data_IF_855541455936
#
_entry.id   IF_855541455936
#
_cell.length_a   1.000
_cell.length_b   1.000
_cell.length_c   1.000
_cell.angle_alpha   90.00
_cell.angle_beta   90.00
_cell.angle_gamma   90.00
#
_symmetry.space_group_name_H-M   'P 1'
#
loop_
_entity.id
_entity.type
_entity.pdbx_description
1 polymer ?
#
# COMPACT_ATOMS: atom_id res chain seq x y z
N UNK A 1 22.81 -54.97 -3.49
CA UNK A 1 21.49 -53.84 -3.95
C UNK A 1 22.53 -52.90 -2.59
N UNK A 2 22.42 -51.91 -3.77
CA UNK A 2 22.98 -50.31 -2.79
C UNK A 2 21.77 -49.72 -2.84
N UNK A 3 21.46 -49.71 -1.32
CA UNK A 3 20.31 -48.57 -1.15
C UNK A 3 21.03 -46.96 -1.43
N UNK A 4 20.31 -46.14 -2.64
CA UNK A 4 20.56 -45.23 -2.83
C UNK A 4 20.00 -44.38 -2.05
N UNK A 5 20.17 -44.06 -0.72
CA UNK A 5 19.73 -42.88 0.33
C UNK A 5 19.73 -41.60 -0.28
N UNK A 6 18.45 -41.51 -0.75
CA UNK A 6 17.66 -40.22 -1.18
C UNK A 6 18.35 -39.27 -0.43
N UNK A 7 19.35 -38.46 -0.37
CA UNK A 7 19.67 -37.63 0.76
C UNK A 7 18.23 -36.27 0.73
N UNK A 8 17.97 -36.52 2.02
CA UNK A 8 16.59 -35.44 2.08
C UNK A 8 17.03 -34.10 1.79
N UNK A 9 16.10 -32.82 0.75
CA UNK A 9 16.83 -31.72 0.52
C UNK A 9 16.50 -30.88 1.82
N UNK A 10 17.47 -30.35 2.24
CA UNK A 10 16.79 -29.41 3.34
C UNK A 10 16.88 -27.93 2.82
N UNK A 11 16.21 -27.12 3.82
CA UNK A 11 15.90 -25.69 3.69
C UNK A 11 17.14 -25.01 3.51
N UNK A 12 18.33 -25.20 3.33
CA UNK A 12 19.35 -24.25 2.22
C UNK A 12 19.40 -25.15 0.92
N UNK A 13 19.01 -26.08 0.94
CA UNK A 13 19.37 -26.69 -0.56
C UNK A 13 18.21 -25.95 -1.47
N UNK A 14 17.10 -25.39 -0.93
CA UNK A 14 15.54 -25.04 -0.92
C UNK A 14 15.76 -23.52 -1.70
N UNK A 15 16.59 -22.93 -0.53
CA UNK A 15 16.65 -21.75 -0.72
C UNK A 15 18.38 -21.42 -1.65
N UNK A 16 19.13 -22.63 -2.24
CA UNK A 16 19.87 -22.42 -3.06
C UNK A 16 19.46 -22.79 -4.58
N UNK A 17 18.57 -23.51 -4.31
CA UNK A 17 17.86 -23.73 -5.58
C UNK A 17 17.42 -22.35 -6.14
N UNK A 18 16.35 -21.41 -5.60
CA UNK A 18 15.99 -20.56 -5.90
C UNK A 18 16.55 -19.33 -6.03
N UNK A 19 18.02 -19.25 -5.59
CA UNK A 19 19.10 -18.10 -5.50
C UNK A 19 19.55 -18.24 -6.01
N UNK A 20 20.17 -16.91 -6.47
CA UNK A 20 22.12 -16.65 -6.92
C UNK A 20 22.60 -16.02 -5.97
N UNK A 21 24.26 -16.81 -6.03
CA UNK A 21 24.71 -16.37 -4.83
C UNK A 21 25.84 -15.75 -5.54
N UNK A 22 26.32 -14.31 -4.47
CA UNK A 22 26.01 -14.21 -3.05
C UNK A 22 25.30 -14.24 -2.03
N UNK A 23 23.97 -14.89 -1.27
CA UNK A 23 23.36 -14.53 -0.59
C UNK A 23 23.32 -13.12 0.57
N UNK A 24 22.60 -11.98 0.22
CA UNK A 24 22.62 -10.71 1.12
C UNK A 24 22.78 -11.00 2.55
N UNK A 25 21.90 -11.94 2.84
CA UNK A 25 21.73 -12.37 4.15
C UNK A 25 22.06 -14.16 4.90
N UNK A 26 21.47 -14.26 5.73
CA UNK A 26 21.57 -15.75 6.29
C UNK A 26 20.30 -16.15 6.45
N UNK A 27 20.25 -17.90 6.11
CA UNK A 27 19.26 -18.40 6.45
C UNK A 27 19.32 -19.64 7.11
N UNK A 28 19.02 -19.72 7.98
CA UNK A 28 18.73 -21.09 9.06
C UNK A 28 17.92 -21.67 9.23
N UNK A 29 17.60 -23.00 9.81
CA UNK A 29 16.61 -23.38 9.57
C UNK A 29 15.93 -24.43 10.89
N UNK A 30 14.88 -25.40 10.96
CA UNK A 30 14.63 -26.18 12.29
C UNK A 30 15.13 -27.50 11.40
N UNK A 31 15.48 -27.87 10.53
CA UNK A 31 16.04 -28.86 10.15
C UNK A 31 18.17 -28.90 10.09
N UNK A 32 18.48 -28.27 10.83
CA UNK A 32 20.46 -27.69 10.99
C UNK A 32 20.72 -26.75 10.18
N UNK A 33 20.36 -27.11 8.68
CA UNK A 33 20.83 -26.48 7.82
C UNK A 33 20.84 -25.17 7.54
N UNK A 34 22.07 -24.44 6.94
CA UNK A 34 22.05 -23.04 6.88
C UNK A 34 22.94 -22.58 5.81
N UNK A 35 22.63 -21.66 5.03
CA UNK A 35 23.00 -20.81 4.00
C UNK A 35 23.21 -19.42 4.11
N UNK A 36 24.12 -18.98 3.35
CA UNK A 36 24.73 -16.93 3.59
C UNK A 36 25.76 -16.99 4.34
N UNK A 37 26.11 -15.83 4.21
CA UNK A 37 27.57 -15.55 4.81
C UNK A 37 27.16 -15.70 6.76
N UNK A 38 28.55 -16.01 7.35
CA UNK A 38 28.00 -16.00 8.83
C UNK A 38 27.94 -15.21 9.44
N UNK A 39 28.89 -14.23 9.08
CA UNK A 39 29.16 -13.01 9.78
C UNK A 39 27.77 -11.69 8.51
N UNK A 40 26.47 -11.17 9.25
CA UNK A 40 25.88 -10.66 8.29
C UNK A 40 25.24 -10.06 9.42
N UNK A 41 24.36 -9.02 9.04
CA UNK A 41 23.79 -8.00 9.75
C UNK A 41 21.94 -8.54 9.94
N UNK A 42 21.27 -9.52 8.91
CA UNK A 42 20.76 -9.99 8.79
C UNK A 42 20.45 -11.42 8.93
N UNK A 43 19.52 -12.27 10.11
CA UNK A 43 19.47 -13.86 10.03
C UNK A 43 17.99 -13.75 9.85
N UNK A 44 17.72 -14.75 9.01
CA UNK A 44 16.45 -15.52 9.15
C UNK A 44 16.44 -17.04 9.39
N UNK A 45 15.35 -17.29 10.67
CA UNK A 45 15.57 -18.39 11.04
C UNK A 45 13.84 -19.30 10.19
N UNK A 46 14.05 -20.31 9.36
CA UNK A 46 12.80 -20.75 9.25
C UNK A 46 12.59 -21.93 10.87
N UNK A 47 11.57 -21.73 11.11
CA UNK A 47 11.16 -22.37 12.89
C UNK A 47 10.49 -23.59 12.25
N UNK A 48 9.77 -24.44 11.11
CA UNK A 48 9.06 -25.27 11.44
C UNK A 48 8.74 -25.26 9.39
N UNK A 49 8.39 -26.62 9.07
CA UNK A 49 8.00 -26.63 7.91
C UNK A 49 6.66 -26.15 7.61
N UNK A 50 5.80 -25.64 8.41
CA UNK A 50 4.67 -24.32 8.23
C UNK A 50 5.37 -23.22 7.35
N UNK A 51 6.51 -22.51 7.55
CA UNK A 51 6.75 -21.74 7.07
C UNK A 51 7.03 -21.91 5.63
N UNK A 52 7.64 -23.18 4.95
CA UNK A 52 7.65 -23.69 3.58
C UNK A 52 6.06 -23.91 3.20
N UNK A 53 5.17 -23.72 3.74
CA UNK A 53 3.79 -24.20 3.02
C UNK A 53 2.95 -22.75 2.77
N UNK A 54 3.23 -21.40 3.97
CA UNK A 54 3.34 -20.16 3.58
C UNK A 54 3.75 -19.57 2.26
N UNK A 55 5.34 -20.05 2.15
CA UNK A 55 5.63 -19.73 0.89
C UNK A 55 5.37 -19.78 -0.66
N UNK A 56 5.44 -21.46 -0.28
CA UNK A 56 4.49 -21.91 -1.77
C UNK A 56 3.27 -21.40 -2.02
N UNK A 57 2.36 -21.78 -1.04
CA UNK A 57 0.63 -21.41 -1.39
C UNK A 57 0.53 -19.74 -1.51
N UNK A 58 1.29 -18.92 -1.48
CA UNK A 58 1.56 -17.62 -1.36
C UNK A 58 2.80 -17.19 -2.08
N UNK A 59 3.15 -17.55 -3.06
CA UNK A 59 4.53 -17.51 -3.72
C UNK A 59 4.44 -15.57 -3.33
N UNK A 60 5.88 -14.85 -2.88
CA UNK A 60 6.45 -13.67 -2.67
C UNK A 60 6.81 -13.12 -1.74
N UNK A 61 6.27 -11.92 -1.23
CA UNK A 61 6.32 -11.18 0.01
C UNK A 61 5.29 -11.72 0.62
N UNK A 62 3.82 -11.69 0.22
CA UNK A 62 2.89 -12.18 1.16
C UNK A 62 3.43 -13.50 1.85
N UNK A 63 3.72 -14.61 0.93
CA UNK A 63 4.05 -16.12 2.03
C UNK A 63 4.99 -15.87 2.93
N UNK A 64 6.18 -14.77 2.83
CA UNK A 64 7.01 -13.84 3.59
C UNK A 64 6.52 -13.44 4.95
N UNK A 65 5.68 -12.74 4.55
CA UNK A 65 4.84 -11.73 5.74
C UNK A 65 4.22 -12.49 6.27
N UNK A 66 3.22 -13.46 6.31
CA UNK A 66 2.83 -13.96 6.45
C UNK A 66 3.29 -15.28 8.07
N UNK A 67 4.41 -15.79 7.00
CA UNK A 67 5.22 -17.03 7.91
C UNK A 67 5.82 -16.03 8.86
N UNK A 68 6.17 -14.97 9.12
CA UNK A 68 6.79 -14.43 9.86
C UNK A 68 5.55 -13.66 10.74
N UNK A 69 4.81 -13.29 10.68
CA UNK A 69 3.49 -13.16 11.33
C UNK A 69 3.03 -13.96 12.21
N UNK A 70 3.19 -15.04 11.49
CA UNK A 70 2.83 -16.13 12.11
C UNK A 70 4.13 -17.24 13.01
N UNK A 71 4.93 -16.81 13.15
CA UNK A 71 6.34 -16.90 14.16
C UNK A 71 6.83 -18.25 13.25
N UNK A 72 6.34 -18.78 12.38
CA UNK A 72 7.13 -19.57 11.38
C UNK A 72 8.55 -19.14 10.82
N UNK A 73 8.61 -18.10 10.65
CA UNK A 73 9.88 -17.16 10.58
C UNK A 73 10.54 -16.24 11.28
N UNK A 74 11.67 -16.31 11.95
CA UNK A 74 12.75 -15.26 12.73
C UNK A 74 13.21 -14.65 12.06
N UNK A 75 13.27 -13.41 12.22
CA UNK A 75 14.02 -12.25 11.74
C UNK A 75 14.67 -12.07 12.77
N UNK A 76 16.49 -12.32 12.79
CA UNK A 76 17.60 -11.56 13.50
C UNK A 76 18.41 -10.80 13.13
N UNK A 77 18.51 -9.60 13.98
CA UNK A 77 19.15 -8.71 13.54
C UNK A 77 18.74 -7.27 12.72
N UNK A 78 17.14 -7.70 13.25
CA UNK A 78 16.38 -6.43 12.80
C UNK A 78 16.05 -5.42 13.73
N UNK A 79 16.04 -3.69 13.38
CA UNK A 79 16.55 -2.97 14.80
C UNK A 79 15.23 -2.70 14.71
N UNK A 80 14.42 -2.45 15.87
CA UNK A 80 13.09 -1.98 16.07
C UNK A 80 12.52 -0.68 15.87
N UNK A 81 13.57 0.38 15.97
CA UNK A 81 12.96 2.18 15.66
C UNK A 81 13.97 1.85 13.98
N UNK A 82 14.39 0.73 13.22
CA UNK A 82 14.76 1.07 11.88
C UNK A 82 15.14 -0.01 11.25
N UNK A 83 14.12 -0.52 10.85
CA UNK A 83 13.60 -2.03 10.25
C UNK A 83 14.66 -2.06 8.62
N UNK A 84 14.81 -0.71 8.03
CA UNK A 84 15.26 -0.36 6.74
C UNK A 84 16.48 -1.53 6.00
N UNK A 85 17.20 -1.79 7.25
CA UNK A 85 18.91 -2.01 6.57
C UNK A 85 17.88 -3.80 6.37
N UNK A 86 16.94 -3.78 6.72
CA UNK A 86 16.49 -5.71 7.15
C UNK A 86 15.49 -5.35 5.80
N UNK A 87 15.11 -4.43 5.15
CA UNK A 87 14.01 -4.46 4.20
C UNK A 87 15.02 -4.05 2.56
N UNK A 88 16.04 -3.61 3.01
CA UNK A 88 17.34 -3.48 1.84
C UNK A 88 17.53 -4.94 1.58
N UNK A 89 18.29 -5.87 2.43
CA UNK A 89 18.73 -7.24 2.66
C UNK A 89 17.32 -8.00 2.25
N UNK A 90 16.41 -7.98 2.08
CA UNK A 90 15.49 -8.95 1.78
C UNK A 90 14.83 -8.06 -0.35
N UNK A 91 15.02 -6.93 -0.14
CA UNK A 91 15.01 -6.59 -1.61
C UNK A 91 16.70 -6.82 -2.52
N UNK A 92 17.11 -6.91 -1.97
CA UNK A 92 18.68 -7.49 -2.26
C UNK A 92 18.96 -8.75 -2.47
N UNK A 93 17.54 -9.87 -1.74
CA UNK A 93 17.46 -11.35 -1.96
C UNK A 93 16.20 -11.48 -3.26
N UNK A 94 15.68 -10.83 -3.03
CA UNK A 94 14.27 -10.87 -4.29
C UNK A 94 15.19 -10.37 -5.80
N UNK A 95 15.91 -9.93 -5.29
CA UNK A 95 16.71 -9.54 -6.98
C UNK A 95 17.44 -10.89 -7.52
N UNK A 96 17.54 -11.78 -6.25
CA UNK A 96 18.69 -12.85 -6.67
C UNK A 96 17.92 -13.64 -6.68
N UNK A 97 16.25 -13.92 -6.89
CA UNK A 97 15.52 -14.85 -7.27
C UNK A 97 15.38 -15.30 -8.23
N UNK A 98 15.52 -16.82 -8.37
CA UNK A 98 15.38 -17.43 -9.79
C UNK A 98 14.61 -18.60 -9.59
N UNK A 99 14.36 -18.89 -11.07
CA UNK A 99 13.28 -19.95 -11.61
C UNK A 99 14.53 -21.41 -11.14
N UNK A 100 13.59 -22.27 -10.43
CA UNK A 100 14.61 -23.67 -10.01
C UNK A 100 14.27 -24.17 -11.23
N UNK A 101 15.46 -25.17 -11.46
CA UNK A 101 15.47 -26.41 -12.49
C UNK A 101 13.95 -27.64 -12.38
N UNK A 102 13.54 -28.37 -13.01
CA UNK A 102 12.69 -28.75 -12.96
C UNK A 102 12.93 -29.96 -12.03
N UNK A 103 14.79 -30.47 -11.69
CA UNK A 103 15.07 -31.81 -11.49
C UNK A 103 14.68 -31.25 -9.62
N UNK A 104 15.47 -29.54 -9.78
CA UNK A 104 15.26 -29.21 -8.22
C UNK A 104 14.31 -28.92 -7.69
N UNK A 105 13.09 -28.85 -8.22
CA UNK A 105 11.95 -28.30 -8.06
C UNK A 105 10.83 -29.48 -7.71
N UNK A 106 11.55 -30.99 -8.51
CA UNK A 106 10.47 -32.36 -8.23
C UNK A 106 11.35 -32.49 -6.61
N UNK A 107 12.81 -31.95 -6.05
CA UNK A 107 12.94 -32.63 -5.17
C UNK A 107 12.16 -31.78 -3.73
N UNK A 108 12.42 -30.39 -4.08
CA UNK A 108 11.83 -29.52 -3.32
C UNK A 108 9.97 -30.27 -2.73
N UNK A 109 9.22 -30.67 -3.54
CA UNK A 109 8.17 -31.08 -4.04
C UNK A 109 7.65 -32.33 -3.36
N UNK A 110 8.59 -33.25 -3.65
CA UNK A 110 8.78 -34.35 -3.10
C UNK A 110 9.33 -34.21 -0.80
N UNK A 111 10.14 -33.66 -0.88
CA UNK A 111 10.83 -33.59 0.60
C UNK A 111 9.77 -32.46 1.15
N UNK A 112 8.64 -31.06 0.58
CA UNK A 112 7.31 -31.05 1.32
C UNK A 112 6.44 -32.10 1.61
N UNK A 113 6.03 -32.84 0.66
CA UNK A 113 4.71 -33.81 0.45
C UNK A 113 3.57 -33.05 0.58
N UNK A 114 2.74 -33.56 0.62
CA UNK A 114 1.78 -33.22 0.61
C UNK A 114 1.03 -32.26 1.33
N UNK A 115 1.46 -32.33 2.74
CA UNK A 115 0.94 -31.94 3.98
C UNK A 115 1.38 -30.59 3.62
N UNK A 116 2.81 -29.68 3.32
CA UNK A 116 3.48 -29.27 3.08
C UNK A 116 2.27 -28.08 1.75
N UNK A 117 2.07 -28.56 0.86
CA UNK A 117 0.88 -28.07 -0.58
C UNK A 117 -0.07 -27.58 0.31
N UNK A 118 -0.89 -27.96 1.71
CA UNK A 118 -2.18 -27.56 2.19
C UNK A 118 -1.86 -25.94 2.39
N UNK A 119 -2.80 -25.18 2.26
CA UNK A 119 -3.03 -24.07 2.39
C UNK A 119 -2.72 -23.63 4.38
N UNK A 120 -1.56 -22.94 5.24
CA UNK A 120 -1.88 -22.66 6.57
C UNK A 120 -3.16 -21.52 6.57
N UNK A 121 -3.47 -21.81 7.92
CA UNK A 121 -4.39 -20.86 8.51
C UNK A 121 -4.01 -19.00 8.59
N UNK A 122 -4.24 -18.28 8.00
CA UNK A 122 -3.90 -16.77 7.69
C UNK A 122 -3.91 -16.01 9.06
N UNK A 123 -3.38 -15.28 8.75
CA UNK A 123 -2.85 -14.21 9.84
C UNK A 123 -4.22 -13.79 10.40
N UNK A 124 -4.94 -13.56 11.94
CA UNK A 124 -6.09 -13.33 11.94
C UNK A 124 -6.49 -11.38 11.73
N UNK A 125 -5.06 -10.89 11.22
CA UNK A 125 -5.11 -9.31 10.76
C UNK A 125 -6.03 -9.41 9.31
N UNK A 126 -5.67 -10.79 8.85
CA UNK A 126 -6.37 -11.00 7.28
C UNK A 126 -7.93 -11.07 7.35
N UNK A 127 -8.31 -12.03 8.47
CA UNK A 127 -9.52 -12.81 8.86
C UNK A 127 -10.53 -11.94 9.60
N UNK A 128 -11.05 -11.01 8.68
CA UNK A 128 -12.62 -10.59 9.08
C UNK A 128 -13.21 -11.48 10.23
N UNK A 129 -13.43 -10.70 11.60
CA UNK A 129 -14.42 -11.54 12.36
C UNK A 129 -15.71 -12.14 11.86
N UNK A 130 -15.72 -13.21 12.32
CA UNK A 130 -16.74 -14.31 11.62
C UNK A 130 -18.11 -13.41 11.59
N UNK A 131 -18.57 -12.73 13.10
CA UNK A 131 -20.10 -11.53 12.91
C UNK A 131 -20.11 -11.03 11.73
N UNK A 132 -18.71 -10.48 10.85
CA UNK A 132 -18.60 -9.51 10.06
C UNK A 132 -18.88 -9.95 8.80
N UNK A 133 -17.98 -11.21 8.80
CA UNK A 133 -18.05 -12.01 6.99
C UNK A 133 -19.61 -12.26 7.02
N UNK A 134 -20.78 -12.74 8.26
CA UNK A 134 -22.20 -12.75 8.07
C UNK A 134 -23.02 -11.45 8.02
N UNK A 135 -22.43 -10.24 8.21
CA UNK A 135 -22.87 -9.56 8.07
C UNK A 135 -22.95 -8.39 6.66
N UNK A 136 -21.62 -8.90 6.17
CA UNK A 136 -21.14 -8.37 4.98
C UNK A 136 -20.80 -9.05 3.92
N UNK A 137 -22.11 -9.44 3.34
CA UNK A 137 -22.40 -9.61 2.02
C UNK A 137 -22.06 -9.13 1.01
N UNK A 138 -21.08 -7.89 1.86
CA UNK A 138 -20.59 -6.83 1.01
C UNK A 138 -19.52 -7.21 -0.71
N UNK A 139 -19.78 -6.91 -1.27
CA UNK A 139 -19.37 -7.20 -2.44
C UNK A 139 -18.17 -6.18 -2.13
N UNK A 140 -16.79 -6.59 -3.12
CA UNK A 140 -16.01 -5.14 -3.15
C UNK A 140 -15.99 -4.74 -3.73
N UNK A 141 -16.12 -3.15 -3.76
CA UNK A 141 -16.06 -1.73 -5.10
C UNK A 141 -17.85 -1.77 -5.05
N UNK A 142 -18.12 -1.73 -3.98
CA UNK A 142 -19.94 -1.20 -4.04
C UNK A 142 -19.78 0.12 -3.20
N UNK A 143 -20.03 1.00 -2.92
CA UNK A 143 -20.27 2.32 -2.26
C UNK A 143 -20.25 1.74 -0.75
N UNK A 144 -20.93 0.80 -0.54
CA UNK A 144 -20.53 0.25 1.18
C UNK A 144 -19.69 -0.22 1.46
N UNK A 145 -18.70 -0.86 0.31
CA UNK A 145 -17.88 -2.05 0.94
C UNK A 145 -16.47 -1.12 0.85
N UNK A 146 -16.61 0.24 -0.62
CA UNK A 146 -15.31 1.06 -0.07
C UNK A 146 -15.63 2.17 0.99
N UNK A 147 -16.76 2.33 1.61
CA UNK A 147 -16.76 3.28 2.97
C UNK A 147 -16.04 1.86 3.83
N UNK A 148 -16.85 0.77 4.05
CA UNK A 148 -16.52 0.19 5.02
C UNK A 148 -14.82 -0.14 5.30
N UNK A 149 -13.76 -0.18 3.70
CA UNK A 149 -12.68 -0.01 3.13
C UNK A 149 -11.95 0.99 4.19
N UNK A 150 -12.33 2.10 3.21
CA UNK A 150 -11.99 3.33 3.56
C UNK A 150 -11.40 3.59 5.34
N UNK A 151 -12.64 3.41 5.63
CA UNK A 151 -13.10 3.87 7.37
C UNK A 151 -12.03 2.88 8.16
N UNK A 152 -11.81 1.31 7.31
CA UNK A 152 -10.94 0.27 8.59
C UNK A 152 -9.64 0.93 7.94
N UNK A 153 -9.31 1.36 6.81
CA UNK A 153 -7.95 1.93 7.05
C UNK A 153 -7.46 3.10 7.61
N UNK A 154 -8.18 4.36 7.29
CA UNK A 154 -8.24 5.76 7.87
C UNK A 154 -8.67 6.03 9.06
N UNK A 155 -9.46 5.37 10.35
CA UNK A 155 -9.85 5.36 11.29
C UNK A 155 -8.66 4.90 12.44
N UNK A 156 -7.67 5.12 12.28
CA UNK A 156 -6.66 5.10 12.82
C UNK A 156 -6.64 6.38 13.78
N UNK A 157 -6.50 6.66 14.67
CA UNK A 157 -6.06 7.80 15.51
C UNK A 157 -5.34 9.06 14.58
N UNK A 158 -6.17 10.51 14.18
CA UNK A 158 -5.29 11.58 13.30
C UNK A 158 -3.93 11.74 14.38
N UNK A 159 -4.01 11.67 15.74
CA UNK A 159 -2.91 11.56 16.35
C UNK A 159 -1.69 10.36 15.47
N UNK A 160 -2.02 9.64 14.81
CA UNK A 160 -0.88 8.39 14.89
C UNK A 160 -0.67 9.19 12.99
N UNK A 161 -1.83 9.62 12.55
CA UNK A 161 -1.14 9.89 10.81
C UNK A 161 -0.50 11.36 10.99
N UNK A 162 -0.54 12.23 12.10
CA UNK A 162 -0.28 13.60 12.36
C UNK A 162 1.59 12.85 12.67
N UNK A 163 2.22 12.42 13.01
CA UNK A 163 3.19 12.10 13.64
C UNK A 163 4.44 11.57 12.55
N UNK A 164 3.56 10.63 11.73
CA UNK A 164 3.77 10.23 10.45
C UNK A 164 3.92 10.96 9.11
N UNK A 165 2.95 11.76 8.90
CA UNK A 165 2.83 12.72 7.66
C UNK A 165 3.10 13.69 7.93
N UNK A 166 3.65 14.22 9.02
CA UNK A 166 3.85 15.87 9.49
C UNK A 166 2.81 16.64 9.21
N UNK A 167 2.85 18.16 9.33
CA UNK A 167 2.03 19.37 9.84
C UNK A 167 0.85 18.99 8.41
N UNK A 168 1.02 18.95 7.39
CA UNK A 168 0.24 19.23 5.97
C UNK A 168 -0.54 17.90 5.97
N UNK A 169 -0.39 16.80 7.12
CA UNK A 169 -1.46 15.23 6.69
C UNK A 169 -1.42 15.07 5.54
N UNK A 170 -0.26 15.10 4.58
CA UNK A 170 -0.54 14.22 2.81
C UNK A 170 0.12 12.66 2.92
N UNK A 171 -1.08 12.20 2.61
CA UNK A 171 -0.68 10.79 2.77
C UNK A 171 -0.97 10.35 0.78
N UNK A 172 -0.06 10.93 0.14
CA UNK A 172 0.10 10.89 -1.40
C UNK A 172 1.83 10.72 -1.01
N UNK A 173 2.60 10.46 -2.67
CA UNK A 173 4.09 10.78 -2.77
C UNK A 173 4.25 12.38 -2.81
N UNK A 174 5.48 12.58 -2.06
CA UNK A 174 5.87 14.16 -2.01
C UNK A 174 6.57 13.92 -3.03
N UNK A 175 6.88 15.85 -3.84
CA UNK A 175 7.89 16.05 -4.52
C UNK A 175 8.91 16.67 -4.14
N UNK A 176 10.00 16.41 -4.18
CA UNK A 176 11.65 17.25 -3.58
C UNK A 176 12.22 17.47 -5.00
N UNK A 177 12.21 18.25 -4.90
CA UNK A 177 12.65 19.56 -5.60
C UNK A 177 14.79 20.19 -6.02
N UNK A 178 14.66 19.83 -4.58
CA UNK A 178 15.97 19.80 -4.26
C UNK A 178 16.28 18.41 -3.21
N UNK A 179 17.81 18.32 -3.35
CA UNK A 179 18.28 16.83 -2.46
C UNK A 179 17.90 17.25 -0.95
N UNK A 180 17.91 18.68 -0.28
CA UNK A 180 17.63 19.12 1.00
C UNK A 180 16.33 19.47 1.22
N UNK A 181 15.52 19.31 0.63
CA UNK A 181 14.36 19.75 0.72
C UNK A 181 13.42 18.33 1.96
N UNK A 182 12.83 19.33 3.13
CA UNK A 182 11.95 17.74 4.09
C UNK A 182 11.13 17.57 3.61
N UNK A 183 10.09 16.74 4.29
CA UNK A 183 9.08 15.82 4.00
C UNK A 183 8.04 17.02 3.67
N UNK A 184 7.56 18.00 4.47
CA UNK A 184 7.05 18.98 4.90
C UNK A 184 7.30 19.92 3.49
N UNK A 185 8.79 20.05 2.90
CA UNK A 185 9.02 21.57 1.83
C UNK A 185 8.22 20.63 0.72
N UNK A 186 8.61 19.31 0.30
CA UNK A 186 8.40 18.41 -1.24
C UNK A 186 7.14 18.04 -0.88
N UNK A 187 5.97 17.87 0.03
CA UNK A 187 4.90 17.94 0.42
C UNK A 187 3.72 19.25 -0.06
N UNK A 188 4.45 20.42 0.34
CA UNK A 188 3.80 21.22 -0.35
C UNK A 188 4.49 21.86 -1.92
N UNK A 189 5.54 21.46 -2.18
CA UNK A 189 6.08 21.78 -3.60
C UNK A 189 4.88 20.62 -4.39
N UNK A 190 4.50 19.39 -4.01
CA UNK A 190 3.72 19.04 -4.14
C UNK A 190 1.91 19.28 -4.66
N UNK A 191 1.63 20.20 -3.59
CA UNK A 191 0.21 20.96 -3.77
C UNK A 191 0.52 21.86 -4.62
N UNK A 192 1.55 22.66 -4.56
CA UNK A 192 1.52 23.79 -5.33
C UNK A 192 1.76 23.53 -6.70
N UNK A 193 2.39 22.61 -7.27
CA UNK A 193 2.15 21.73 -8.67
C UNK A 193 0.46 21.36 -9.06
N UNK A 194 -0.09 20.56 -7.97
CA UNK A 194 -1.29 20.68 -8.53
C UNK A 194 -2.34 21.80 -8.73
N UNK A 195 -2.08 22.51 -7.70
CA UNK A 195 -2.93 23.55 -7.76
C UNK A 195 -2.22 24.72 -9.15
N UNK A 196 -1.12 24.55 -9.68
CA UNK A 196 -0.56 25.52 -10.64
C UNK A 196 -1.05 24.72 -11.72
N UNK A 197 -1.16 23.58 -12.11
CA UNK A 197 -1.68 22.81 -13.57
C UNK A 197 -2.98 22.96 -13.47
N UNK A 198 -4.07 23.03 -12.26
CA UNK A 198 -5.34 23.15 -12.13
C UNK A 198 -5.77 24.74 -13.24
N UNK A 199 -4.63 25.52 -12.70
CA UNK A 199 -4.87 27.33 -13.36
C UNK A 199 -6.22 27.77 -13.14
N UNK A 200 -6.09 28.07 -11.84
CA UNK A 200 -7.86 28.20 -11.24
C UNK A 200 -7.13 29.66 -10.60
N UNK A 201 -8.48 30.46 -10.89
CA UNK A 201 -8.31 31.98 -10.83
C UNK A 201 -9.16 32.41 -8.92
N UNK A 202 -8.46 33.16 -8.28
CA UNK A 202 -9.58 33.64 -7.19
C UNK A 202 -11.18 33.61 -7.28
N UNK A 203 -11.85 33.16 -6.64
CA UNK A 203 -13.68 32.90 -6.74
C UNK A 203 -13.99 31.79 -7.35
N UNK A 204 -13.03 31.52 -8.57
CA UNK A 204 -13.60 29.94 -8.83
C UNK A 204 -13.42 28.78 -7.97
N UNK A 205 -14.20 27.31 -8.50
CA UNK A 205 -14.87 26.21 -7.75
C UNK A 205 -13.63 25.21 -8.19
N UNK A 206 -13.31 24.42 -6.79
CA UNK A 206 -12.48 23.36 -7.35
C UNK A 206 -13.25 22.30 -6.04
N UNK A 207 -13.11 20.82 -7.14
CA UNK A 207 -13.72 19.86 -6.64
C UNK A 207 -12.55 18.96 -5.91
N UNK A 208 -12.26 18.54 -4.89
CA UNK A 208 -11.27 17.61 -3.98
C UNK A 208 -11.64 15.85 -4.29
N UNK A 209 -11.92 15.02 -4.90
CA UNK A 209 -12.42 13.67 -4.84
C UNK A 209 -11.36 13.01 -4.03
N UNK A 210 -11.68 12.47 -2.66
CA UNK A 210 -10.78 11.74 -1.71
C UNK A 210 -9.92 13.29 -0.96
N UNK A 211 -10.16 14.25 -0.24
CA UNK A 211 -9.92 15.45 -0.05
C UNK A 211 -8.96 14.78 1.35
N UNK A 212 -8.62 13.28 1.91
CA UNK A 212 -7.87 13.00 3.00
C UNK A 212 -8.30 14.39 4.04
N UNK A 213 -7.02 14.55 4.76
CA UNK A 213 -7.03 15.47 5.74
C UNK A 213 -6.89 17.06 5.38
N UNK A 214 -7.41 17.65 3.75
CA UNK A 214 -7.90 18.80 3.36
C UNK A 214 -6.53 19.62 2.95
N UNK A 215 -5.51 19.13 2.81
CA UNK A 215 -4.54 20.34 2.68
C UNK A 215 -4.62 20.52 0.85
N UNK A 216 -5.08 20.49 0.22
CA UNK A 216 -5.27 21.04 -0.86
C UNK A 216 -6.65 22.03 -0.95
N UNK A 217 -7.96 21.72 -0.33
CA UNK A 217 -8.92 23.02 0.53
C UNK A 217 -8.05 23.85 0.65
N UNK A 218 -7.05 23.57 1.68
CA UNK A 218 -6.69 25.06 2.70
C UNK A 218 -6.10 25.61 1.30
N UNK A 219 -4.45 24.76 0.86
CA UNK A 219 -4.07 25.91 0.05
C UNK A 219 -4.72 26.15 -1.19
N UNK A 220 -6.03 25.65 -1.47
CA UNK A 220 -6.63 26.35 -2.65
C UNK A 220 -7.14 27.63 -1.96
N UNK A 221 -7.95 27.88 -0.60
CA UNK A 221 -8.71 28.64 0.25
C UNK A 221 -7.88 29.73 0.29
N UNK A 222 -6.20 29.92 0.30
CA UNK A 222 -5.35 30.65 0.84
C UNK A 222 -5.50 31.01 -0.88
N UNK A 223 -5.09 30.99 -1.77
CA UNK A 223 -5.41 31.43 -3.53
C UNK A 223 -6.77 32.19 -3.47
N UNK A 224 -8.06 32.09 -2.47
CA UNK A 224 -8.91 32.61 -2.85
C UNK A 224 -9.65 31.89 -3.66
N UNK A 225 -9.59 30.68 -3.93
CA UNK A 225 -10.32 29.39 -4.72
C UNK A 225 -11.44 29.05 -3.91
N UNK A 226 -12.79 28.60 -4.22
CA UNK A 226 -13.58 28.37 -3.81
C UNK A 226 -13.76 26.59 -3.78
N UNK A 227 -13.48 25.88 -2.43
CA UNK A 227 -12.96 24.49 -2.46
C UNK A 227 -13.69 23.78 -1.88
N UNK A 228 -14.55 22.63 -2.61
CA UNK A 228 -14.91 21.40 -1.66
C UNK A 228 -14.86 20.25 -2.25
N UNK A 229 -14.37 19.69 -0.88
CA UNK A 229 -13.89 18.48 -0.83
C UNK A 229 -14.60 17.14 -0.35
N UNK A 230 -14.55 15.54 -0.84
CA UNK A 230 -15.27 15.21 -0.47
C UNK A 230 -14.39 13.74 0.16
N UNK A 231 -14.43 12.61 1.28
CA UNK A 231 -13.96 11.82 1.55
C UNK A 231 -14.61 10.51 2.50
N UNK A 232 -14.82 9.57 2.24
CA UNK A 232 -15.75 8.76 3.18
C UNK A 232 -15.17 8.56 4.54
N UNK A 233 -14.01 9.74 5.19
CA UNK A 233 -13.64 9.32 6.56
C UNK A 233 -14.08 10.40 7.63
N UNK A 234 -15.10 9.91 8.49
CA UNK A 234 -15.67 11.02 9.15
C UNK A 234 -14.29 11.93 9.80
N UNK A 235 -13.28 10.84 9.94
CA UNK A 235 -11.87 11.68 10.82
C UNK A 235 -11.29 12.45 10.22
N UNK A 236 -11.02 12.14 8.93
CA UNK A 236 -10.41 12.82 8.13
C UNK A 236 -11.21 14.43 7.27
N UNK A 237 -12.65 14.24 7.25
CA UNK A 237 -13.48 15.32 7.18
C UNK A 237 -13.47 16.15 8.17
N UNK A 238 -13.45 15.58 9.35
CA UNK A 238 -13.69 16.50 11.11
C UNK A 238 -12.42 17.29 11.03
N UNK A 239 -10.82 16.43 11.04
CA UNK A 239 -9.65 17.06 10.91
C UNK A 239 -9.50 18.37 9.25
N UNK A 240 -10.08 18.10 8.62
CA UNK A 240 -10.24 19.28 7.01
C UNK A 240 -10.49 20.08 8.05
N UNK A 241 -12.18 20.20 8.22
CA UNK A 241 -12.21 21.47 8.63
C UNK A 241 -12.02 21.93 9.74
N UNK A 242 -11.39 21.53 10.94
CA UNK A 242 -10.99 21.91 11.99
C UNK A 242 -9.70 22.97 11.38
N UNK A 243 -8.92 22.27 10.19
CA UNK A 243 -7.92 22.99 9.96
C UNK A 243 -7.97 24.11 9.27
N UNK A 244 -9.15 24.40 8.13
CA UNK A 244 -9.65 25.21 7.76
C UNK A 244 -10.30 26.71 8.34
N UNK A 245 -11.02 25.78 9.49
CA UNK A 245 -11.22 26.96 10.55
C UNK A 245 -10.52 27.78 11.24
N UNK A 246 -9.28 26.86 11.79
CA UNK A 246 -8.14 27.82 11.96
C UNK A 246 -7.48 28.67 11.30
N UNK A 247 -7.42 28.18 9.74
CA UNK A 247 -6.88 29.28 9.00
C UNK A 247 -8.00 30.71 8.74
N UNK A 248 -8.93 30.39 9.37
CA UNK A 248 -9.90 31.22 9.03
C UNK A 248 -11.03 31.22 7.54
N UNK A 249 -10.40 30.15 6.75
CA UNK A 249 -10.86 29.60 5.39
C UNK A 249 -12.40 29.28 5.10
N UNK A 250 -13.31 29.29 6.40
CA UNK A 250 -14.59 28.25 6.36
C UNK A 250 -15.31 29.65 5.41
N UNK A 251 -15.19 30.29 4.58
CA UNK A 251 -16.15 30.84 3.99
C UNK A 251 -15.59 30.58 2.50
N UNK A 252 -14.52 29.65 2.26
CA UNK A 252 -13.76 29.43 0.71
C UNK A 252 -13.66 27.93 0.68
N UNK A 253 -13.35 27.40 1.88
CA UNK A 253 -13.44 25.52 1.92
C UNK A 253 -14.30 24.80 3.02
N UNK A 254 -14.82 24.05 2.32
CA UNK A 254 -15.73 22.92 3.53
C UNK A 254 -14.92 21.67 2.77
N UNK A 255 -14.64 20.06 3.85
CA UNK A 255 -14.58 19.13 3.97
C UNK A 255 -16.05 18.50 4.23
N UNK A 256 -16.47 17.42 3.12
CA UNK A 256 -17.73 16.44 3.68
C UNK A 256 -17.56 15.11 3.82
N UNK A 257 -17.86 14.46 4.50
CA UNK A 257 -18.51 12.72 4.60
C UNK A 257 -19.38 12.74 3.52
N UNK A 258 -18.92 12.27 2.08
CA UNK A 258 -19.66 12.41 1.29
C UNK A 258 -19.01 11.17 -0.06
N UNK A 259 -19.61 10.14 -0.87
CA UNK A 259 -19.24 9.51 -1.76
C UNK A 259 -19.34 10.88 -3.12
N UNK A 260 -18.02 10.71 -3.46
CA UNK A 260 -17.93 11.74 -4.76
C UNK A 260 -19.03 11.28 -5.97
N UNK A 261 -19.97 10.29 -6.16
CA UNK A 261 -21.27 10.18 -6.68
C UNK A 261 -21.96 10.33 -6.56
N UNK A 262 -22.46 11.00 -5.14
CA UNK A 262 -23.12 11.86 -4.61
C UNK A 262 -23.22 13.43 -4.84
N UNK A 263 -22.07 14.23 -4.94
CA UNK A 263 -22.68 14.95 -5.19
C UNK A 263 -23.04 16.03 -6.07
N UNK A 264 -23.74 16.81 -5.39
CA UNK A 264 -24.79 17.32 -5.95
C UNK A 264 -24.72 18.82 -6.82
N UNK A 265 -23.68 19.10 -6.95
CA UNK A 265 -23.21 20.45 -7.77
C UNK A 265 -22.56 20.63 -8.76
N UNK A 266 -23.02 20.87 -9.75
CA UNK A 266 -21.73 21.03 -11.03
C UNK A 266 -21.22 21.92 -11.55
N UNK A 267 -20.55 22.33 -12.32
CA UNK A 267 -20.11 23.26 -12.93
C UNK A 267 -18.93 23.86 -12.40
N UNK A 268 -17.84 22.54 -11.64
CA UNK A 268 -17.22 23.10 -11.54
C UNK A 268 -15.56 23.32 -11.95
N UNK A 269 -14.95 24.61 -11.78
CA UNK A 269 -13.86 24.92 -13.01
C UNK A 269 -13.01 24.12 -12.79
N UNK A 270 -12.56 23.51 -11.98
CA UNK A 270 -11.49 22.25 -11.93
C UNK A 270 -12.08 21.24 -10.74
N UNK A 271 -11.45 19.68 -11.39
CA UNK A 271 -11.73 18.88 -10.37
C UNK A 271 -10.28 18.21 -9.73
N UNK A 272 -9.78 17.88 -9.07
CA UNK A 272 -8.89 17.11 -8.63
C UNK A 272 -8.82 15.46 -8.25
N UNK A 273 -8.25 14.62 -8.01
CA UNK A 273 -8.30 13.44 -7.33
C UNK A 273 -6.73 12.76 -7.06
N UNK A 274 -6.48 13.05 -5.98
CA UNK A 274 -5.02 12.12 -5.76
C UNK A 274 -5.00 11.19 -4.61
N UNK A 275 -4.80 10.28 -5.35
CA UNK A 275 -4.23 8.95 -4.23
C UNK A 275 -5.47 7.94 -3.88
N UNK A 276 -6.31 8.43 -5.15
CA UNK A 276 -8.44 7.82 -4.76
C UNK A 276 -8.38 6.79 -6.10
N UNK A 277 -7.64 7.05 -7.55
CA UNK A 277 -7.91 5.68 -8.23
C UNK A 277 -7.78 4.32 -8.06
N UNK A 278 -6.42 4.38 -6.92
CA UNK A 278 -6.11 2.88 -6.65
C UNK A 278 -7.43 2.25 -5.64
N UNK A 279 -8.23 2.68 -5.29
CA UNK A 279 -9.50 2.59 -4.17
C UNK A 279 -10.62 1.89 -5.42
N UNK A 280 -10.78 2.84 -6.76
CA UNK A 280 -11.78 2.57 -7.44
C UNK A 280 -11.99 1.22 -8.14
N UNK A 281 -10.69 0.53 -8.20
CA UNK A 281 -10.82 -0.54 -9.40
C UNK A 281 -10.84 -0.74 -10.63
N UNK A 282 -10.29 -1.24 -11.71
CA UNK A 282 -9.83 -0.92 -13.02
C UNK A 282 -11.71 -0.88 -13.79
N UNK A 283 -12.27 -2.14 -12.95
CA UNK A 283 -13.99 -2.05 -13.73
C UNK A 283 -14.54 -1.02 -13.40
N UNK A 284 -14.67 0.08 -12.28
CA UNK A 284 -15.18 1.01 -12.83
C UNK A 284 -14.55 2.43 -13.13
N UNK A 285 -13.66 2.45 -13.58
CA UNK A 285 -12.88 3.26 -13.90
C UNK A 285 -13.51 4.36 -15.28
N UNK A 286 -14.19 3.59 -16.01
CA UNK A 286 -15.28 4.11 -16.89
C UNK A 286 -16.93 5.15 -15.78
N UNK A 287 -17.41 4.63 -14.60
CA UNK A 287 -17.98 5.16 -14.04
C UNK A 287 -17.30 6.65 -13.47
N UNK A 288 -16.11 6.55 -12.59
CA UNK A 288 -15.12 7.02 -12.33
C UNK A 288 -14.96 8.64 -13.50
N UNK A 289 -14.57 8.72 -14.14
CA UNK A 289 -14.17 9.56 -14.96
C UNK A 289 -15.67 9.81 -15.87
N UNK A 290 -16.22 9.30 -15.76
CA UNK A 290 -17.66 9.96 -16.49
C UNK A 290 -18.48 10.44 -15.64
N UNK A 291 -18.46 10.20 -13.91
CA UNK A 291 -18.65 10.90 -12.84
C UNK A 291 -18.18 12.55 -12.68
N UNK A 292 -16.69 12.12 -12.78
CA UNK A 292 -15.97 13.68 -12.91
C UNK A 292 -16.02 14.79 -14.16
N UNK A 293 -16.40 14.07 -15.32
CA UNK A 293 -16.73 14.81 -16.42
C UNK A 293 -17.69 15.71 -16.95
N UNK A 294 -19.11 14.95 -15.85
CA UNK A 294 -20.00 15.48 -15.54
C UNK A 294 -20.54 16.21 -14.71
N UNK A 295 -19.42 17.01 -13.63
CA UNK A 295 -19.36 17.61 -12.45
C UNK A 295 -18.50 18.75 -13.25
N UNK A 296 -17.64 18.74 -14.10
CA UNK A 296 -17.09 19.88 -14.43
C UNK A 296 -18.29 20.83 -15.31
N UNK A 297 -17.77 21.70 -15.32
CA UNK A 297 -18.24 22.57 -16.61
C UNK A 297 -17.36 22.89 -18.11
N UNK A 298 -18.08 23.00 -19.22
CA UNK A 298 -17.63 23.26 -20.41
C UNK A 298 -16.19 23.87 -20.32
N UNK A 299 -14.79 23.20 -21.16
CA UNK A 299 -13.49 23.64 -20.88
C UNK A 299 -12.78 23.31 -18.92
N UNK A 300 -13.72 22.85 -18.26
CA UNK A 300 -13.27 22.50 -16.94
C UNK A 300 -11.83 21.63 -16.68
N UNK A 301 -11.21 21.85 -15.37
CA UNK A 301 -9.78 21.25 -16.03
C UNK A 301 -10.28 19.65 -14.89
N UNK A 302 -9.36 18.71 -15.32
CA UNK A 302 -9.29 17.34 -14.23
C UNK A 302 -7.76 17.06 -13.94
N UNK A 303 -7.31 17.01 -12.54
CA UNK A 303 -6.03 16.72 -12.28
C UNK A 303 -6.07 15.10 -11.55
N UNK A 304 -6.25 13.78 -11.85
CA UNK A 304 -5.84 12.70 -11.57
C UNK A 304 -4.43 12.07 -11.24
N UNK A 305 -3.88 12.29 -10.18
CA UNK A 305 -2.50 11.71 -9.85
C UNK A 305 -2.93 10.24 -8.63
N UNK A 306 -2.06 9.53 -9.32
CA UNK A 306 -1.90 8.05 -8.75
C UNK A 306 -0.55 7.11 -8.93
N UNK A 307 -0.50 6.36 -8.24
CA UNK A 307 0.61 5.56 -8.70
C UNK A 307 0.45 4.48 -9.72
N UNK A 308 1.48 4.66 -10.35
CA UNK A 308 1.43 4.50 -11.98
C UNK A 308 2.57 2.79 -11.88
N UNK A 309 2.56 2.26 -12.93
CA UNK A 309 3.77 1.61 -12.95
C UNK A 309 4.28 2.13 -14.43
N UNK A 310 5.74 2.11 -14.38
CA UNK A 310 6.31 2.08 -15.53
C UNK A 310 6.03 1.61 -16.93
N UNK A 311 5.58 0.16 -16.50
CA UNK A 311 5.53 -0.95 -17.77
C UNK A 311 4.24 -1.47 -17.75
N UNK A 312 3.71 -1.18 -18.35
CA UNK A 312 2.13 -2.41 -18.86
C UNK A 312 2.38 -3.61 -18.83
N UNK A 313 3.40 -3.95 -19.36
CA UNK A 313 4.04 -5.32 -19.28
C UNK A 313 3.91 -6.10 -18.40
N UNK A 314 4.40 -5.62 -17.54
CA UNK A 314 4.66 -6.50 -16.03
C UNK A 314 3.34 -6.78 -15.31
N UNK A 315 3.12 -8.01 -15.26
CA UNK A 315 2.06 -8.54 -14.33
C UNK A 315 1.28 -8.06 -13.08
N UNK A 316 0.11 -7.73 -13.19
CA UNK A 316 -0.06 -7.06 -11.66
C UNK A 316 -0.20 -8.49 -10.92
N UNK A 317 1.17 -8.45 -9.69
CA UNK A 317 1.36 -8.67 -8.56
C UNK A 317 0.31 -8.38 -7.39
N UNK A 318 -0.56 -9.16 -7.36
CA UNK A 318 -1.84 -9.24 -6.42
C UNK A 318 -1.07 -9.56 -4.86
#
# INVERSE_FOLDING_TARGET
MMSTSESTCTVADMVKAVTTPPLPLRVTAYDGSAVGPRACDLELHVVSPKALSYIITAPGELGLARAYIMGQIVARGVEPGDPYRAFDRLEQLRAQLRRPSLTSLRRILTTIGRSGLRRPDVPDAETPPAWRRALTGVRPHTARGDRDTVSSHYDRSNRFYSMVLGPLMTYTCALFTRPDDSLEDAQDNKIRLVLDKLDLEPGQRLLDIGCGWGSVLVAAAQRGIRAIGVTLSEPQARWANEWIAREGLSDLAEARVMDYREVPERGFDAICSLGMMEHVGVRHYDEYFSTMFSLLRPGGRLLNHQITRRDSTQPNRA
#
